data_IF_452148370545
#
_entry.id   IF_452148370545
#
_cell.length_a   1.000
_cell.length_b   1.000
_cell.length_c   1.000
_cell.angle_alpha   90.00
_cell.angle_beta   90.00
_cell.angle_gamma   90.00
#
_symmetry.space_group_name_H-M   'P 1'
#
loop_
_entity.id
_entity.type
_entity.pdbx_description
1 polymer ?
#
# COMPACT_ATOMS: atom_id res chain seq x y z
N UNK A 1 18.35 6.80 -5.65
CA UNK A 1 18.16 5.41 -5.80
C UNK A 1 16.34 6.12 -6.98
N UNK A 2 16.75 5.13 -7.51
CA UNK A 2 15.40 5.80 -8.94
C UNK A 2 14.40 4.61 -9.02
N UNK A 3 13.68 5.11 -8.44
CA UNK A 3 12.05 4.45 -8.77
C UNK A 3 11.91 3.96 -9.98
N UNK A 4 11.21 2.90 -10.65
CA UNK A 4 10.85 2.21 -11.77
C UNK A 4 9.56 2.99 -12.12
N UNK A 5 8.76 3.79 -11.28
CA UNK A 5 7.51 4.83 -11.72
C UNK A 5 7.62 6.24 -11.90
N UNK A 6 6.95 6.45 -12.78
CA UNK A 6 7.02 7.93 -12.66
C UNK A 6 5.91 8.49 -12.28
N UNK A 7 5.89 10.07 -11.71
CA UNK A 7 4.76 10.53 -11.52
C UNK A 7 3.45 10.48 -12.77
N UNK A 8 4.03 10.52 -13.92
CA UNK A 8 3.12 10.50 -14.68
C UNK A 8 2.51 9.51 -15.11
N UNK A 9 2.84 8.16 -14.76
CA UNK A 9 2.44 7.15 -14.48
C UNK A 9 0.99 6.36 -13.94
N UNK A 10 1.43 7.60 -12.31
CA UNK A 10 -0.35 7.53 -11.40
C UNK A 10 -0.99 8.60 -11.71
N UNK A 11 -0.49 9.80 -12.51
CA UNK A 11 -1.46 10.78 -13.20
C UNK A 11 -2.38 10.00 -14.66
N UNK A 12 -1.49 9.20 -15.17
CA UNK A 12 -2.54 8.75 -16.15
C UNK A 12 -3.32 7.42 -15.32
N UNK A 13 -2.97 6.97 -14.58
CA UNK A 13 -3.93 6.29 -13.51
C UNK A 13 -5.56 6.84 -13.25
N UNK A 14 -5.46 8.55 -13.33
CA UNK A 14 -6.73 9.15 -13.08
C UNK A 14 -6.70 10.03 -11.47
N UNK A 15 -5.29 9.90 -10.89
CA UNK A 15 -5.71 10.51 -9.56
C UNK A 15 -5.33 12.07 -9.94
N UNK A 16 -5.98 12.48 -9.08
CA UNK A 16 -5.77 14.05 -9.09
C UNK A 16 -5.61 14.43 -7.95
N UNK A 17 -5.25 15.79 -7.93
CA UNK A 17 -4.72 16.57 -6.25
C UNK A 17 -6.01 16.77 -5.96
N UNK A 18 -6.97 17.23 -6.69
CA UNK A 18 -8.45 17.64 -6.12
C UNK A 18 -8.99 16.97 -5.41
N UNK A 19 -8.88 15.36 -5.85
CA UNK A 19 -9.77 14.31 -5.40
C UNK A 19 -8.89 14.06 -3.20
N UNK A 20 -7.91 14.69 -3.04
CA UNK A 20 -7.21 15.22 -1.83
C UNK A 20 -7.01 16.44 -1.19
N UNK A 21 -7.95 17.05 -1.32
CA UNK A 21 -8.22 18.67 -0.66
C UNK A 21 -6.58 19.43 -1.18
N UNK A 22 -6.43 19.47 -2.83
CA UNK A 22 -5.23 20.09 -3.59
C UNK A 22 -4.19 20.02 -2.57
N UNK A 23 -3.27 19.38 -2.02
CA UNK A 23 -2.14 19.75 -1.61
C UNK A 23 -1.08 20.73 -2.31
N UNK A 24 -0.45 21.83 -2.16
CA UNK A 24 0.17 22.50 -3.42
C UNK A 24 1.37 21.86 -3.71
N UNK A 25 2.07 20.64 -2.75
CA UNK A 25 2.88 20.15 -3.79
C UNK A 25 2.78 18.58 -4.08
N UNK A 26 1.63 18.27 -5.17
CA UNK A 26 1.16 17.25 -5.54
C UNK A 26 1.69 16.72 -6.29
N UNK A 27 2.40 17.04 -7.34
CA UNK A 27 3.39 16.63 -8.14
C UNK A 27 5.04 17.07 -8.49
N UNK A 28 5.12 18.11 -7.42
CA UNK A 28 6.46 18.30 -7.47
C UNK A 28 7.80 16.98 -7.64
N UNK A 29 9.16 17.00 -8.44
CA UNK A 29 9.50 15.49 -8.74
C UNK A 29 10.76 15.17 -7.72
N UNK A 30 10.81 16.93 -6.52
CA UNK A 30 11.82 16.32 -5.75
C UNK A 30 11.68 15.93 -4.02
N UNK A 31 10.28 16.85 -3.75
CA UNK A 31 9.49 16.68 -2.85
C UNK A 31 8.55 16.84 -2.47
N UNK A 32 7.44 16.27 -3.73
CA UNK A 32 5.92 16.46 -3.81
C UNK A 32 5.84 15.53 -3.36
N UNK A 33 4.15 15.10 -2.90
CA UNK A 33 3.81 14.34 -2.74
C UNK A 33 3.58 13.08 -3.04
N UNK A 34 3.34 13.28 -4.33
CA UNK A 34 3.60 12.08 -5.15
C UNK A 34 5.19 11.49 -5.19
N UNK A 35 6.20 12.33 -5.17
CA UNK A 35 7.57 11.91 -5.21
C UNK A 35 7.51 11.00 -3.28
N UNK A 36 6.69 11.39 -2.75
CA UNK A 36 7.35 10.85 -1.50
C UNK A 36 6.49 9.10 -1.27
N UNK A 37 5.54 9.24 -2.15
CA UNK A 37 4.87 8.15 -2.04
C UNK A 37 5.03 6.49 -3.13
N UNK A 38 6.14 7.40 -4.37
CA UNK A 38 7.00 6.76 -4.69
C UNK A 38 7.88 6.04 -4.30
N UNK A 39 8.78 7.04 -3.74
CA UNK A 39 10.11 6.73 -2.77
C UNK A 39 9.72 5.46 -1.70
N UNK A 40 8.89 5.67 -1.40
CA UNK A 40 8.22 4.70 -0.36
C UNK A 40 7.95 3.36 -1.36
N UNK A 41 7.11 3.08 -2.44
CA UNK A 41 6.65 1.75 -3.00
C UNK A 41 8.25 1.82 -3.47
N UNK A 42 9.05 2.46 -3.77
CA UNK A 42 10.23 1.86 -4.31
C UNK A 42 11.57 1.07 -3.11
N UNK A 43 11.65 1.63 -1.91
CA UNK A 43 11.41 1.21 -0.67
C UNK A 43 11.16 -0.57 -0.64
N UNK A 44 9.92 -0.34 -0.67
CA UNK A 44 8.80 -1.61 -0.33
C UNK A 44 9.44 -2.39 -1.37
N UNK A 45 9.73 -1.97 -2.82
CA UNK A 45 9.76 -3.21 -3.94
C UNK A 45 11.12 -3.76 -3.64
N UNK A 46 12.35 -2.64 -3.21
CA UNK A 46 13.43 -3.16 -2.78
C UNK A 46 13.95 -3.96 -1.76
N UNK A 47 13.02 -3.99 -0.33
CA UNK A 47 13.02 -4.54 0.06
C UNK A 47 12.56 -6.05 0.70
N UNK A 48 11.74 -6.32 -0.64
CA UNK A 48 10.91 -7.92 -0.98
C UNK A 48 11.80 -8.03 -2.00
N UNK A 49 12.63 -7.71 -3.33
CA UNK A 49 13.13 -8.23 -4.17
C UNK A 49 14.60 -8.69 -3.45
N UNK A 50 15.43 -7.69 -2.86
CA UNK A 50 16.44 -7.27 -2.87
C UNK A 50 17.18 -6.16 -3.42
N UNK A 51 18.27 -5.75 -3.37
CA UNK A 51 18.57 -4.62 -3.86
C UNK A 51 19.57 -4.89 -4.93
N UNK A 52 20.06 -5.96 -5.16
CA UNK A 52 21.20 -6.66 -6.18
C UNK A 52 19.84 -6.45 -7.71
N UNK A 53 18.97 -7.41 -7.14
CA UNK A 53 18.00 -7.41 -8.37
C UNK A 53 16.46 -6.54 -8.54
N UNK A 54 16.66 -5.85 -7.45
CA UNK A 54 15.75 -4.20 -7.92
C UNK A 54 16.59 -3.36 -8.56
N UNK A 55 18.16 -3.37 -8.57
CA UNK A 55 18.76 -2.22 -8.98
C UNK A 55 19.34 -2.63 -10.53
N UNK A 56 19.76 -3.73 -10.82
CA UNK A 56 19.60 -4.38 -12.14
C UNK A 56 18.76 -5.77 -12.46
N UNK A 57 17.17 -5.26 -12.70
CA UNK A 57 16.37 -6.20 -13.32
C UNK A 57 16.48 -6.55 -14.51
N UNK A 58 16.57 -7.74 -14.72
CA UNK A 58 16.26 -7.98 -16.32
C UNK A 58 14.97 -7.30 -16.89
N UNK A 59 14.82 -7.37 -18.09
CA UNK A 59 13.90 -6.15 -18.99
C UNK A 59 12.13 -6.69 -18.62
N UNK A 60 11.92 -8.15 -18.54
CA UNK A 60 10.58 -8.69 -18.14
C UNK A 60 10.71 -8.56 -16.57
N UNK A 61 10.90 -8.50 -16.06
CA UNK A 61 10.99 -8.12 -14.19
C UNK A 61 10.96 -7.22 -13.79
N UNK A 62 11.36 -5.92 -14.58
CA UNK A 62 11.18 -4.54 -14.54
C UNK A 62 9.89 -3.63 -14.88
N UNK A 63 9.82 -4.82 -15.85
CA UNK A 63 8.06 -4.39 -15.71
C UNK A 63 7.09 -4.56 -14.98
N UNK A 64 7.42 -5.88 -14.12
CA UNK A 64 6.88 -6.49 -13.40
C UNK A 64 7.25 -5.65 -12.27
N UNK A 65 8.46 -4.99 -11.57
CA UNK A 65 8.67 -4.07 -10.47
C UNK A 65 7.67 -2.70 -11.12
N UNK A 66 7.89 -2.58 -12.17
CA UNK A 66 7.21 -0.91 -12.58
C UNK A 66 5.74 -1.24 -11.98
N UNK A 67 5.19 -2.15 -12.68
CA UNK A 67 3.25 -2.79 -12.14
C UNK A 67 3.39 -2.71 -10.79
N UNK A 68 3.80 -3.31 -10.31
CA UNK A 68 3.76 -3.44 -8.67
C UNK A 68 3.98 -2.25 -8.25
N UNK A 69 5.09 -1.39 -8.08
CA UNK A 69 5.32 0.40 -7.93
C UNK A 69 3.95 0.87 -7.86
N UNK A 70 3.28 0.54 -9.25
CA UNK A 70 2.46 1.66 -9.65
C UNK A 70 0.88 1.20 -8.98
N UNK A 71 0.77 -0.14 -8.76
CA UNK A 71 -0.33 -1.00 -7.78
C UNK A 71 -0.31 -0.56 -6.43
N UNK A 72 0.80 -0.60 -5.97
CA UNK A 72 1.16 -0.12 -4.22
C UNK A 72 0.60 1.32 -4.80
N UNK A 73 1.37 2.28 -5.36
CA UNK A 73 0.97 3.66 -5.11
C UNK A 73 -0.63 3.59 -5.24
N UNK A 74 -1.17 3.25 -5.77
CA UNK A 74 -2.99 3.43 -6.04
C UNK A 74 -2.84 3.03 -5.12
N UNK A 75 -3.09 1.89 -4.11
CA UNK A 75 -3.33 1.63 -2.99
C UNK A 75 -3.71 2.10 -1.97
N UNK A 76 -2.40 3.21 -1.82
CA UNK A 76 -1.47 3.82 -1.03
C UNK A 76 -2.76 5.29 -1.15
N UNK A 77 -3.10 5.79 -2.30
CA UNK A 77 -3.85 6.97 -2.41
C UNK A 77 -5.13 6.56 -2.49
N UNK A 78 -5.43 5.25 -2.58
CA UNK A 78 -7.16 5.01 -2.16
C UNK A 78 -7.62 5.26 -0.80
N UNK A 79 -6.27 4.32 0.02
CA UNK A 79 -6.50 5.07 1.57
C UNK A 79 -6.68 5.91 2.19
N UNK A 80 -5.52 6.89 1.52
CA UNK A 80 -5.77 8.36 1.77
C UNK A 80 -6.94 9.26 1.53
N UNK A 81 -7.95 8.56 0.28
CA UNK A 81 -9.05 9.05 -0.31
C UNK A 81 -10.05 8.74 0.85
N UNK A 82 -10.23 7.03 1.01
CA UNK A 82 -10.73 6.81 2.09
C UNK A 82 -10.50 8.06 3.64
N UNK A 83 -9.60 8.30 4.21
CA UNK A 83 -9.31 8.62 5.57
C UNK A 83 -9.77 10.09 4.79
N UNK A 84 -9.76 10.72 3.98
CA UNK A 84 -10.39 12.16 3.77
C UNK A 84 -11.60 12.43 3.48
N UNK A 85 -12.05 11.37 3.21
CA UNK A 85 -13.80 11.35 3.17
C UNK A 85 -13.85 11.09 4.78
N UNK A 86 -13.73 10.39 5.74
CA UNK A 86 -13.55 9.97 7.05
C UNK A 86 -13.74 10.90 7.56
N UNK A 87 -12.59 12.28 7.52
CA UNK A 87 -12.26 12.97 8.06
C UNK A 87 -13.61 14.47 7.70
N UNK A 88 -13.89 14.14 6.66
CA UNK A 88 -15.31 15.41 6.31
C UNK A 88 -16.34 14.51 6.82
N UNK A 89 -16.83 13.35 7.28
CA UNK A 89 -17.75 12.62 7.77
C UNK A 89 -18.72 13.74 8.56
N UNK A 90 -17.70 14.56 9.56
CA UNK A 90 -18.39 15.17 10.16
C UNK A 90 -19.76 16.31 9.83
N UNK A 91 -19.96 16.56 8.48
CA UNK A 91 -20.95 17.65 8.28
C UNK A 91 -21.92 17.08 7.18
N UNK A 92 -21.97 15.96 6.75
CA UNK A 92 -22.89 15.11 5.80
C UNK A 92 -23.36 13.86 6.04
N UNK A 93 -24.60 13.69 5.95
CA UNK A 93 -25.46 12.77 5.90
C UNK A 93 -24.76 11.01 5.87
N UNK A 94 -24.87 10.48 6.90
CA UNK A 94 -23.82 8.79 7.37
C UNK A 94 -24.42 8.13 6.55
N UNK A 95 -25.07 7.90 5.79
CA UNK A 95 -25.23 6.29 5.36
C UNK A 95 -24.39 6.39 3.77
N UNK A 96 -24.16 6.91 3.02
CA UNK A 96 -24.25 7.49 2.19
C UNK A 96 -22.29 7.25 2.17
N UNK A 97 -21.96 8.04 3.09
CA UNK A 97 -20.22 7.66 3.33
C UNK A 97 -19.59 6.58 3.82
N UNK A 98 -20.14 5.94 4.64
CA UNK A 98 -19.77 4.51 4.43
C UNK A 98 -19.74 3.81 3.42
N UNK A 99 -20.60 3.78 2.58
CA UNK A 99 -20.52 2.92 1.40
C UNK A 99 -19.52 3.11 0.80
N UNK A 100 -19.08 4.40 0.07
CA UNK A 100 -18.35 4.97 -0.66
C UNK A 100 -16.79 4.47 0.34
N UNK A 101 -16.54 5.10 1.55
CA UNK A 101 -15.30 4.32 2.52
C UNK A 101 -14.87 2.78 1.72
N UNK A 102 -15.96 1.88 2.14
CA UNK A 102 -15.79 0.79 2.20
C UNK A 102 -15.59 0.25 0.43
N UNK A 103 -15.71 0.85 -0.03
CA UNK A 103 -15.47 0.49 -1.64
C UNK A 103 -14.05 1.02 -1.97
N UNK A 104 -13.77 2.22 -1.46
CA UNK A 104 -12.52 2.69 -1.36
C UNK A 104 -11.59 1.86 -0.78
N UNK A 105 -11.51 1.11 0.35
CA UNK A 105 -10.97 0.49 1.29
C UNK A 105 -10.78 -0.73 0.09
N UNK A 106 -11.72 -1.14 -0.28
CA UNK A 106 -11.87 -2.77 -1.16
C UNK A 106 -10.93 -2.32 -2.79
N UNK A 107 -10.75 -1.28 -3.12
CA UNK A 107 -10.20 -0.68 -4.12
C UNK A 107 -8.63 -0.87 -3.44
N UNK A 108 -8.21 -0.17 -2.80
CA UNK A 108 -6.99 -0.44 -1.73
C UNK A 108 -6.60 -2.11 -1.84
N UNK A 109 -7.32 -2.59 -1.17
CA UNK A 109 -7.11 -4.14 -1.09
C UNK A 109 -6.72 -4.86 -2.60
N UNK A 110 -7.92 -4.20 -3.19
CA UNK A 110 -7.13 -5.37 -4.85
C UNK A 110 -6.03 -4.44 -5.51
N UNK A 111 -5.81 -3.25 -5.04
CA UNK A 111 -4.52 -2.62 -5.62
C UNK A 111 -3.62 -3.07 -4.87
N UNK A 112 -3.48 -3.46 -4.08
CA UNK A 112 -2.38 -3.95 -3.25
C UNK A 112 -2.25 -5.72 -3.59
N UNK A 113 -3.18 -6.28 -3.67
CA UNK A 113 -2.97 -7.92 -4.01
C UNK A 113 -2.19 -7.69 -5.28
N UNK A 114 -2.79 -7.00 -6.47
CA UNK A 114 -2.20 -6.74 -7.28
C UNK A 114 -0.33 -6.48 -7.40
N UNK A 115 0.22 -5.70 -6.28
CA UNK A 115 1.41 -5.49 -6.56
C UNK A 115 2.02 -6.63 -5.90
N UNK A 116 1.34 -7.34 -4.78
CA UNK A 116 2.50 -8.75 -4.70
C UNK A 116 2.01 -9.48 -6.28
N UNK A 117 1.32 -9.99 -6.52
CA UNK A 117 1.09 -10.34 -7.96
C UNK A 117 2.58 -10.07 -8.99
N UNK A 118 2.21 -8.77 -9.01
CA UNK A 118 3.20 -8.47 -9.90
C UNK A 118 5.04 -8.47 -8.88
N UNK A 119 4.65 -8.45 -7.91
CA UNK A 119 6.30 -8.79 -7.37
C UNK A 119 6.61 -10.34 -7.28
N UNK A 120 5.90 -11.03 -6.95
CA UNK A 120 5.52 -12.95 -7.19
C UNK A 120 6.21 -12.90 -8.74
N UNK A 121 5.56 -12.49 -9.45
CA UNK A 121 5.81 -12.43 -11.24
C UNK A 121 7.23 -11.91 -11.48
N UNK A 122 7.73 -11.08 -10.85
CA UNK A 122 9.50 -10.58 -10.96
C UNK A 122 10.20 -11.12 -10.66
N UNK A 123 10.11 -11.73 -9.37
CA UNK A 123 10.55 -13.44 -8.69
C UNK A 123 10.70 -14.49 -9.40
N UNK A 124 10.25 -14.50 -10.25
CA UNK A 124 9.52 -15.93 -10.85
C UNK A 124 9.48 -17.10 -9.61
N UNK A 125 9.60 -18.58 -10.62
CA UNK A 125 9.86 -19.68 -9.94
C UNK A 125 10.95 -19.69 -8.75
N UNK A 126 12.13 -18.61 -8.92
CA UNK A 126 13.24 -18.69 -8.20
C UNK A 126 12.97 -17.80 -6.59
N UNK A 127 12.14 -18.18 -5.89
CA UNK A 127 13.03 -17.88 -4.08
C UNK A 127 12.27 -16.51 -3.84
N UNK A 128 10.58 -16.70 -3.23
CA UNK A 128 10.79 -15.74 -2.42
C UNK A 128 11.77 -15.46 -1.06
N UNK A 129 13.09 -14.35 -1.33
CA UNK A 129 13.69 -13.93 -0.43
C UNK A 129 13.21 -12.94 0.88
N UNK A 130 12.37 -13.34 1.42
CA UNK A 130 11.92 -13.13 2.70
C UNK A 130 10.71 -13.44 3.32
N UNK A 131 10.27 -14.53 3.40
CA UNK A 131 8.89 -15.09 3.57
C UNK A 131 9.06 -14.84 5.27
N UNK A 132 9.00 -13.56 6.07
CA UNK A 132 8.58 -13.13 7.52
C UNK A 132 7.20 -13.18 7.23
N UNK A 133 6.18 -14.49 7.39
CA UNK A 133 5.15 -14.13 7.39
C UNK A 133 4.13 -13.99 8.65
N UNK A 134 4.67 -13.20 9.48
CA UNK A 134 3.87 -13.06 10.80
C UNK A 134 2.79 -13.15 10.18
N UNK A 135 1.80 -14.24 10.82
CA UNK A 135 0.32 -14.40 11.01
C UNK A 135 0.22 -13.86 12.18
N UNK A 136 -0.02 -12.36 12.53
CA UNK A 136 -0.92 -12.12 13.96
C UNK A 136 -2.30 -12.12 13.61
N UNK A 137 -2.88 -13.16 14.23
CA UNK A 137 -4.12 -13.08 14.55
C UNK A 137 -4.30 -11.91 15.41
N UNK A 138 -5.25 -10.54 15.29
CA UNK A 138 -5.82 -9.94 16.07
C UNK A 138 -7.21 -10.44 16.36
N UNK A 139 -7.29 -10.93 16.83
CA UNK A 139 -8.84 -11.16 17.49
C UNK A 139 -9.49 -9.65 18.31
N UNK A 140 -10.24 -8.51 17.30
CA UNK A 140 -10.45 -7.90 17.93
C UNK A 140 -12.31 -8.01 18.31
N UNK A 141 -12.43 -8.80 19.34
CA UNK A 141 -13.50 -9.32 19.99
C UNK A 141 -14.09 -8.28 21.15
N UNK A 142 -15.11 -7.69 20.82
CA UNK A 142 -15.98 -7.20 22.13
C UNK A 142 -15.72 -7.70 23.24
N UNK A 143 -15.71 -7.16 24.20
CA UNK A 143 -15.59 -7.58 25.84
C UNK A 143 -14.50 -8.50 26.70
N UNK A 144 -13.72 -7.41 27.25
CA UNK A 144 -12.73 -8.00 28.28
C UNK A 144 -13.14 -8.63 29.33
N UNK A 145 -13.22 -9.72 30.00
CA UNK A 145 -13.40 -10.46 30.98
C UNK A 145 -12.27 -11.26 31.59
N UNK A 146 -12.45 -10.36 32.68
CA UNK A 146 -11.21 -10.94 34.07
C UNK A 146 -11.42 -12.17 34.62
N UNK A 147 -10.14 -12.80 34.42
CA UNK A 147 -10.27 -14.26 35.14
C UNK A 147 -8.81 -15.31 35.30
N UNK A 148 -7.99 -14.79 36.23
CA UNK A 148 -7.24 -15.77 37.08
C UNK A 148 -6.26 -16.38 36.36
N UNK A 149 -4.82 -16.15 36.47
CA UNK A 149 -3.76 -16.49 36.12
C UNK A 149 -3.83 -17.44 37.68
N UNK A 150 -3.98 -19.22 37.14
CA UNK A 150 -3.40 -19.87 38.00
C UNK A 150 -1.82 -20.71 37.66
N UNK A 151 -0.92 -20.80 38.75
CA UNK A 151 0.43 -21.72 38.28
C UNK A 151 1.05 -21.63 36.95
N UNK A 152 2.21 -21.31 37.30
CA UNK A 152 3.36 -22.05 38.25
C UNK A 152 3.12 -23.24 37.65
N UNK A 153 4.00 -24.11 37.02
CA UNK A 153 4.85 -25.33 37.14
C UNK A 153 4.83 -26.33 35.79
N UNK A 154 6.32 -26.79 35.75
CA UNK A 154 6.87 -27.79 35.05
C UNK A 154 7.29 -27.30 33.71
N UNK A 155 8.47 -27.57 33.40
CA UNK A 155 9.71 -28.23 33.75
C UNK A 155 10.78 -28.04 33.06
#
# INVERSE_FOLDING_TARGET
MAAKVSIQDIEDGGFRAEQFGTPADWSEEADGYLARVIARASAWARARIGGAAYDAPGEIANQYIRSAELCWCRAELWRRRAAFIDSNAVSALDNLVHADRREFEAQAARAMECAEDNIVMALGDGSVAGSALAFVSVETGPFLSSGALPGSACR
#
